data_IF_613942345371
#
_entry.id   IF_613942345371
#
_cell.length_a   1.000
_cell.length_b   1.000
_cell.length_c   1.000
_cell.angle_alpha   90.00
_cell.angle_beta   90.00
_cell.angle_gamma   90.00
#
_symmetry.space_group_name_H-M   'P 1'
#
loop_
_entity.id
_entity.type
_entity.pdbx_description
1 polymer ?
#
# COMPACT_ATOMS: atom_id res chain seq x y z
N UNK A 1 4.63 -15.46 -44.44
CA UNK A 1 5.55 -14.49 -44.06
C UNK A 1 5.33 -14.76 -42.10
N UNK A 2 5.94 -15.82 -41.15
CA UNK A 2 5.64 -15.52 -39.85
C UNK A 2 6.06 -14.15 -39.74
N UNK A 3 4.98 -13.58 -38.79
CA UNK A 3 5.38 -12.36 -38.21
C UNK A 3 5.74 -12.82 -36.68
N UNK A 4 7.70 -12.25 -36.57
CA UNK A 4 8.16 -13.28 -35.57
C UNK A 4 7.04 -12.47 -34.16
N UNK A 5 7.18 -13.13 -33.27
CA UNK A 5 6.16 -13.08 -31.73
C UNK A 5 6.99 -12.44 -30.70
N UNK A 6 7.11 -10.85 -30.82
CA UNK A 6 7.45 -9.55 -30.00
C UNK A 6 7.70 -10.21 -28.65
N UNK A 7 8.67 -10.97 -28.45
CA UNK A 7 8.48 -11.02 -26.31
C UNK A 7 8.93 -9.82 -26.04
N UNK A 8 7.87 -9.64 -25.71
CA UNK A 8 7.82 -8.37 -24.06
C UNK A 8 8.83 -8.97 -23.08
N UNK A 9 9.93 -8.05 -22.33
CA UNK A 9 10.70 -7.65 -21.40
C UNK A 9 9.24 -7.87 -20.15
N UNK A 10 10.24 -8.11 -18.67
CA UNK A 10 9.09 -8.06 -17.92
C UNK A 10 8.67 -6.62 -17.63
N UNK A 11 9.99 -5.59 -17.44
CA UNK A 11 9.38 -4.63 -17.54
C UNK A 11 8.73 -3.75 -18.58
N UNK A 12 8.26 -4.16 -19.45
CA UNK A 12 7.65 -3.63 -20.91
C UNK A 12 6.35 -4.36 -20.70
N UNK A 13 5.79 -5.42 -19.66
CA UNK A 13 4.57 -6.02 -19.24
C UNK A 13 4.18 -5.00 -18.16
N UNK A 14 4.94 -5.06 -17.22
CA UNK A 14 4.50 -3.85 -16.03
C UNK A 14 4.08 -2.53 -16.15
N UNK A 15 4.76 -2.15 -17.17
CA UNK A 15 4.60 -0.64 -17.82
C UNK A 15 3.36 -0.53 -18.25
N UNK A 16 3.01 -1.71 -19.17
CA UNK A 16 1.62 -1.78 -19.57
C UNK A 16 0.30 -2.36 -18.92
N UNK A 17 0.67 -2.71 -17.68
CA UNK A 17 -0.52 -3.16 -16.24
C UNK A 17 -0.86 -1.82 -15.59
N UNK A 18 0.54 -1.21 -15.20
CA UNK A 18 0.68 0.55 -14.42
C UNK A 18 0.57 1.13 -15.52
N UNK A 19 0.40 1.39 -17.02
CA UNK A 19 -0.15 2.38 -17.50
C UNK A 19 -1.03 3.48 -17.03
N UNK A 20 -1.05 4.71 -17.44
CA UNK A 20 0.24 5.01 -18.46
C UNK A 20 1.26 5.59 -17.56
N UNK A 21 2.11 5.44 -16.25
CA UNK A 21 2.83 5.82 -15.28
C UNK A 21 3.92 4.40 -15.38
N UNK A 22 3.77 3.01 -15.35
CA UNK A 22 4.33 2.31 -14.64
C UNK A 22 4.49 2.12 -13.74
N UNK A 23 5.25 1.05 -13.25
CA UNK A 23 5.65 0.93 -11.63
C UNK A 23 7.68 1.01 -11.59
N UNK A 24 7.59 1.86 -10.25
CA UNK A 24 9.02 2.21 -9.86
C UNK A 24 9.05 1.19 -8.67
N UNK A 25 8.62 0.59 -8.10
CA UNK A 25 8.23 -0.16 -7.13
C UNK A 25 8.57 -1.86 -7.20
N UNK A 26 7.44 -2.21 -8.00
CA UNK A 26 7.34 -3.54 -8.61
C UNK A 26 8.39 -3.54 -9.65
N UNK A 27 9.64 -4.92 -9.63
CA UNK A 27 10.37 -4.28 -10.65
C UNK A 27 10.54 -6.42 -11.76
N UNK A 28 9.48 -6.72 -10.77
CA UNK A 28 9.31 -8.34 -11.21
C UNK A 28 7.78 -8.98 -11.38
N UNK A 29 7.38 -9.76 -12.33
CA UNK A 29 6.71 -10.42 -12.48
C UNK A 29 6.24 -10.85 -10.99
N UNK A 30 6.79 -12.03 -10.52
CA UNK A 30 6.87 -12.58 -9.75
C UNK A 30 6.33 -11.72 -8.33
N UNK A 31 6.94 -10.44 -8.47
CA UNK A 31 6.54 -9.46 -7.24
C UNK A 31 4.88 -9.20 -7.33
N UNK A 32 4.46 -9.05 -8.45
CA UNK A 32 3.05 -8.41 -8.60
C UNK A 32 2.14 -9.92 -8.36
N UNK A 33 2.70 -11.04 -8.51
CA UNK A 33 2.00 -12.46 -8.35
C UNK A 33 1.85 -12.50 -6.60
N UNK A 34 3.17 -12.07 -6.23
CA UNK A 34 2.96 -12.08 -4.36
C UNK A 34 1.75 -11.52 -4.15
N UNK A 35 2.03 -10.31 -4.16
CA UNK A 35 1.13 -9.24 -4.14
C UNK A 35 -0.54 -9.41 -4.60
N UNK A 36 -0.43 -10.24 -5.52
CA UNK A 36 -1.77 -11.35 -5.91
C UNK A 36 -2.47 -11.97 -5.09
N UNK A 37 -1.30 -12.86 -4.52
CA UNK A 37 -1.74 -14.17 -3.82
C UNK A 37 -1.90 -13.89 -2.45
N UNK A 38 -1.37 -12.74 -2.05
CA UNK A 38 -1.72 -12.21 -0.64
C UNK A 38 -2.97 -11.40 -0.65
N UNK A 39 -3.25 -10.77 -1.32
CA UNK A 39 -4.57 -9.78 -1.15
C UNK A 39 -5.76 -10.51 -1.85
N UNK A 40 -5.35 -11.51 -2.54
CA UNK A 40 -6.66 -12.61 -3.51
C UNK A 40 -7.62 -11.35 -4.82
N UNK A 41 -6.23 -10.54 -4.61
CA UNK A 41 -7.23 -9.73 -6.14
C UNK A 41 -6.35 -10.16 -7.50
N UNK A 42 -7.31 -10.25 -8.49
CA UNK A 42 -7.08 -10.43 -9.65
C UNK A 42 -6.07 -9.65 -10.51
N UNK A 43 -6.57 -8.43 -10.58
CA UNK A 43 -6.11 -7.01 -11.27
C UNK A 43 -5.55 -6.32 -10.08
N UNK A 44 -4.49 -5.40 -10.56
CA UNK A 44 -4.02 -4.44 -9.74
C UNK A 44 -4.19 -3.02 -10.92
N UNK A 45 -4.75 -2.03 -10.21
CA UNK A 45 -4.95 -0.86 -11.37
C UNK A 45 -3.98 0.56 -10.57
N UNK A 46 -3.28 1.13 -11.16
CA UNK A 46 -2.55 2.59 -10.53
C UNK A 46 -3.82 3.30 -10.36
N UNK A 47 -3.56 3.92 -9.14
CA UNK A 47 -5.01 5.17 -9.00
C UNK A 47 -4.04 6.43 -8.66
N UNK A 48 -2.71 6.46 -7.81
CA UNK A 48 -1.73 7.39 -7.46
C UNK A 48 -0.54 6.96 -7.50
N UNK A 49 0.49 7.60 -8.43
CA UNK A 49 1.69 7.96 -8.60
C UNK A 49 2.31 9.11 -8.14
N UNK A 50 2.98 9.59 -6.60
CA UNK A 50 2.92 10.36 -6.01
C UNK A 50 4.28 11.01 -6.68
N UNK A 51 5.05 10.82 -7.59
CA UNK A 51 5.93 11.14 -7.79
C UNK A 51 5.49 12.22 -9.60
N UNK A 52 4.02 11.93 -10.01
CA UNK A 52 3.60 11.99 -11.25
C UNK A 52 2.68 13.56 -10.85
N UNK A 53 1.69 12.97 -9.63
CA UNK A 53 0.49 13.55 -9.15
C UNK A 53 0.85 14.26 -8.18
N UNK A 54 1.60 14.19 -7.32
CA UNK A 54 1.89 14.82 -6.20
C UNK A 54 1.92 14.19 -4.98
N UNK A 55 2.04 14.93 -3.67
CA UNK A 55 2.53 14.18 -2.86
C UNK A 55 1.65 14.81 -1.45
N UNK A 56 -0.12 15.32 -1.49
CA UNK A 56 -0.39 16.20 -1.14
C UNK A 56 -1.79 15.11 -0.48
N UNK A 57 -1.99 14.99 0.87
CA UNK A 57 -3.04 14.42 1.33
C UNK A 57 -4.54 14.21 0.78
N UNK A 58 -4.65 15.87 0.81
CA UNK A 58 -6.00 16.43 -0.43
C UNK A 58 -6.23 15.24 -1.69
N UNK A 59 -4.84 15.42 -2.13
CA UNK A 59 -5.02 14.34 -3.54
C UNK A 59 -4.94 12.84 -3.26
N UNK A 60 -4.40 11.91 -2.63
CA UNK A 60 -4.33 11.29 -2.00
C UNK A 60 -5.74 10.78 -1.71
N UNK A 61 -6.74 11.70 -0.42
CA UNK A 61 -7.92 11.11 -0.41
C UNK A 61 -8.88 11.03 -1.83
N UNK A 62 -9.02 12.52 -2.66
CA UNK A 62 -9.38 12.16 -3.35
C UNK A 62 -9.91 11.11 -4.67
N UNK A 63 -8.53 10.50 -4.40
CA UNK A 63 -7.98 9.08 -5.58
C UNK A 63 -8.89 7.68 -4.23
N UNK A 64 -8.61 7.92 -2.98
CA UNK A 64 -8.80 7.01 -2.28
C UNK A 64 -9.82 6.96 -1.76
N UNK A 65 -11.10 7.30 -2.23
CA UNK A 65 -12.07 7.42 -1.61
C UNK A 65 -13.46 6.57 -1.97
N UNK A 66 -12.89 5.64 -2.78
CA UNK A 66 -14.16 5.13 -3.66
C UNK A 66 -14.48 3.79 -3.42
N UNK A 67 -14.03 3.18 -1.71
CA UNK A 67 -15.23 1.97 -1.23
C UNK A 67 -14.23 0.91 -1.67
N UNK A 68 -13.42 0.68 -2.82
CA UNK A 68 -12.21 -0.15 -2.74
C UNK A 68 -11.45 -1.13 -2.26
N UNK A 69 -10.33 -2.04 -2.13
CA UNK A 69 -9.06 -2.25 -1.69
C UNK A 69 -7.95 -1.46 -1.99
N UNK A 70 -7.04 -1.11 -1.31
CA UNK A 70 -6.24 -0.46 -1.78
C UNK A 70 -4.67 -1.48 -1.48
N UNK A 71 -3.88 -1.46 -2.04
CA UNK A 71 -2.56 -1.55 -1.76
C UNK A 71 -1.75 -0.26 -1.84
N UNK A 72 -0.68 -0.30 -0.92
CA UNK A 72 0.16 1.51 -0.99
C UNK A 72 1.61 0.81 -0.90
N UNK A 73 2.06 1.35 -1.86
CA UNK A 73 3.96 0.97 -2.13
C UNK A 73 4.15 2.06 -1.50
N UNK A 74 5.61 1.45 -0.95
CA UNK A 74 6.80 2.50 -0.46
C UNK A 74 7.75 2.68 -0.84
N UNK A 75 8.79 3.08 -1.67
CA UNK A 75 10.14 3.07 -1.86
C UNK A 75 10.91 3.81 -1.44
N UNK A 76 11.59 3.99 -0.07
CA UNK A 76 12.78 4.87 0.74
C UNK A 76 13.82 5.56 -0.48
N UNK A 77 14.25 6.31 0.14
CA UNK A 77 15.60 6.95 -0.34
C UNK A 77 16.68 5.90 -0.43
N UNK A 78 16.76 5.01 0.35
CA UNK A 78 17.35 4.13 0.66
C UNK A 78 17.63 2.65 -0.37
N UNK A 79 16.00 2.75 -0.94
CA UNK A 79 15.84 1.87 -1.62
C UNK A 79 14.85 0.50 -1.48
N UNK A 80 14.97 0.86 0.05
CA UNK A 80 13.55 -0.19 0.92
C UNK A 80 12.16 -0.43 0.32
N UNK A 81 11.69 -0.79 -0.22
CA UNK A 81 10.36 -1.53 -0.20
C UNK A 81 9.13 -2.13 0.31
N UNK A 82 8.37 -1.44 0.51
CA UNK A 82 7.43 -2.31 1.79
C UNK A 82 5.97 -1.77 0.97
N UNK A 83 5.11 -1.71 1.78
CA UNK A 83 3.96 -1.26 2.03
C UNK A 83 2.71 -1.82 2.35
N UNK A 84 1.44 -1.61 2.64
CA UNK A 84 0.22 -2.13 3.39
C UNK A 84 -0.82 -2.46 2.13
N UNK A 85 -1.65 -3.16 2.67
CA UNK A 85 -2.99 -3.78 2.01
C UNK A 85 -4.20 -3.24 2.87
N UNK A 86 -5.28 -2.95 2.51
CA UNK A 86 -6.69 -2.47 2.93
C UNK A 86 -7.60 -3.14 2.00
N UNK A 87 -8.64 -3.47 2.41
CA UNK A 87 -10.15 -3.79 2.35
C UNK A 87 -11.06 -2.71 2.27
N UNK A 88 -10.60 -1.92 2.85
CA UNK A 88 -11.69 -0.91 3.21
C UNK A 88 -10.89 0.80 2.94
N UNK A 89 -11.56 1.83 2.68
CA UNK A 89 -11.24 3.33 2.57
C UNK A 89 -10.26 4.08 3.26
N UNK A 90 -9.18 5.08 2.95
CA UNK A 90 -8.93 5.60 3.81
C UNK A 90 -9.94 6.94 4.46
N UNK A 91 -11.20 7.12 3.89
CA UNK A 91 -11.83 8.52 3.58
C UNK A 91 -11.99 8.52 5.08
N UNK A 92 -12.27 9.67 5.95
CA UNK A 92 -13.13 9.45 6.83
C UNK A 92 -14.70 9.55 6.79
N UNK A 93 -15.68 8.91 7.92
CA UNK A 93 -16.59 8.85 7.78
C UNK A 93 -17.23 9.81 7.54
N UNK A 94 -18.37 10.05 6.79
CA UNK A 94 -18.91 11.75 6.75
C UNK A 94 -20.12 12.01 7.67
N UNK A 95 -20.17 10.91 8.50
CA UNK A 95 -21.09 10.89 9.42
C UNK A 95 -20.62 11.46 10.89
N UNK A 96 -19.35 11.64 10.86
CA UNK A 96 -18.94 11.54 12.41
C UNK A 96 -18.98 13.63 12.69
N UNK A 97 -19.91 13.53 13.59
CA UNK A 97 -20.30 15.34 13.53
C UNK A 97 -18.84 15.81 14.40
N UNK A 98 -18.07 14.89 14.81
CA UNK A 98 -16.92 15.64 15.60
C UNK A 98 -15.61 14.73 15.20
N UNK A 99 -14.35 15.43 14.43
CA UNK A 99 -13.56 15.38 14.11
C UNK A 99 -12.39 14.57 14.86
N UNK A 100 -12.58 13.45 15.46
CA UNK A 100 -11.93 12.44 15.82
C UNK A 100 -10.99 11.51 15.24
N UNK A 101 -10.09 11.04 15.40
CA UNK A 101 -9.38 10.11 14.75
C UNK A 101 -10.48 9.34 14.30
N UNK A 102 -10.86 8.42 13.27
CA UNK A 102 -12.00 7.78 12.92
C UNK A 102 -10.63 5.92 12.68
N UNK A 103 -11.04 5.72 13.42
CA UNK A 103 -10.84 4.19 13.66
C UNK A 103 -11.42 3.16 12.38
N UNK A 104 -11.19 2.31 11.59
CA UNK A 104 -11.98 1.59 11.02
C UNK A 104 -11.38 0.04 10.87
N UNK A 105 -11.87 -0.89 11.45
CA UNK A 105 -11.61 -2.17 11.33
C UNK A 105 -11.44 -2.90 9.97
N UNK A 106 -10.62 -3.71 10.33
CA UNK A 106 -10.16 -4.92 8.82
C UNK A 106 -9.38 -5.76 9.12
N UNK A 107 -10.26 -6.88 9.31
CA UNK A 107 -9.65 -8.31 9.22
C UNK A 107 -8.66 -8.90 8.24
N UNK A 108 -8.67 -7.60 7.08
CA UNK A 108 -7.97 -8.74 6.12
C UNK A 108 -6.30 -7.76 5.85
N UNK A 109 -6.63 -6.02 6.60
CA UNK A 109 -5.24 -5.81 6.09
C UNK A 109 -3.93 -6.33 7.03
N UNK A 110 -3.28 -6.22 6.52
CA UNK A 110 -1.78 -6.22 6.27
C UNK A 110 -0.60 -4.97 5.76
N UNK A 111 0.77 -5.41 6.86
CA UNK A 111 1.69 -4.68 6.16
C UNK A 111 2.81 -5.39 5.49
N UNK A 112 3.58 -5.22 4.48
CA UNK A 112 4.42 -6.39 4.37
C UNK A 112 5.75 -5.56 3.39
N UNK A 113 7.16 -6.46 3.19
CA UNK A 113 8.07 -6.26 2.66
C UNK A 113 8.12 -6.69 1.26
N UNK A 114 8.60 -6.06 0.13
CA UNK A 114 8.57 -6.46 -0.76
C UNK A 114 10.45 -6.95 -0.85
N UNK A 115 10.94 -6.56 -0.18
CA UNK A 115 12.33 -6.60 -0.31
C UNK A 115 12.96 -8.40 0.73
N UNK A 116 11.96 -8.68 1.23
CA UNK A 116 11.89 -9.49 1.94
C UNK A 116 10.79 -10.76 1.75
N UNK A 117 9.70 -10.41 1.29
CA UNK A 117 9.02 -11.37 0.63
C UNK A 117 8.07 -11.88 1.61
N UNK A 118 7.75 -10.72 2.84
CA UNK A 118 6.90 -11.20 4.04
C UNK A 118 5.77 -9.94 4.10
N UNK A 119 5.14 -10.97 4.36
CA UNK A 119 3.57 -10.40 5.26
C UNK A 119 3.22 -10.45 6.52
N UNK A 120 2.69 -9.14 7.30
CA UNK A 120 2.64 -9.11 8.71
C UNK A 120 1.18 -8.85 8.90
N UNK A 121 0.32 -9.48 9.55
CA UNK A 121 -1.17 -9.44 9.37
C UNK A 121 -1.36 -7.88 10.78
N UNK A 122 -2.17 -7.10 10.96
CA UNK A 122 -2.16 -6.38 11.67
C UNK A 122 -2.84 -6.99 13.03
N UNK A 123 -2.37 -6.89 14.49
CA UNK A 123 -2.77 -7.51 15.47
C UNK A 123 -4.12 -7.18 15.84
N UNK A 124 -4.31 -5.37 16.11
CA UNK A 124 -6.09 -4.84 16.69
C UNK A 124 -6.42 -4.47 15.15
N UNK A 125 -7.29 -5.46 15.03
CA UNK A 125 -8.08 -5.75 13.73
C UNK A 125 -9.13 -4.23 13.92
N UNK A 126 -9.50 -3.92 15.08
CA UNK A 126 -10.63 -2.98 15.19
C UNK A 126 -10.54 -1.87 14.93
N UNK A 127 -9.04 -1.29 15.14
CA UNK A 127 -8.22 -0.19 15.04
C UNK A 127 -7.07 -0.31 13.66
N UNK A 128 -7.32 -1.25 12.65
CA UNK A 128 -6.82 -1.68 11.90
C UNK A 128 -6.05 -0.11 10.97
N UNK A 129 -7.16 0.51 10.75
CA UNK A 129 -6.75 1.82 9.62
C UNK A 129 -7.64 2.94 10.55
N UNK A 130 -6.19 3.98 10.44
CA UNK A 130 -6.90 5.40 10.98
C UNK A 130 -6.84 6.37 9.97
N UNK A 131 -8.21 7.10 10.29
CA UNK A 131 -9.10 7.66 9.01
C UNK A 131 -8.72 9.58 9.73
N UNK A 132 -7.38 10.20 9.30
CA UNK A 132 -7.26 11.29 9.81
C UNK A 132 -7.05 12.67 8.69
N UNK A 133 -7.84 13.49 8.35
CA UNK A 133 -7.45 14.65 7.47
C UNK A 133 -5.70 15.24 7.47
N UNK A 134 -5.34 15.25 8.73
CA UNK A 134 -3.89 15.22 8.40
C UNK A 134 -2.78 14.25 7.98
N UNK A 135 -3.49 12.97 7.97
CA UNK A 135 -2.44 11.55 7.85
C UNK A 135 -3.26 11.32 6.19
N UNK A 136 -2.24 10.72 5.13
CA UNK A 136 -2.57 10.11 4.13
C UNK A 136 -2.90 8.45 4.33
N UNK A 137 -2.08 8.27 5.17
CA UNK A 137 -2.30 6.31 5.77
C UNK A 137 -1.50 6.58 6.81
N UNK A 138 -2.81 5.78 7.78
CA UNK A 138 -2.07 5.68 8.88
C UNK A 138 -2.71 3.82 9.41
N UNK A 139 -2.05 2.80 9.81
CA UNK A 139 -2.52 1.58 9.73
C UNK A 139 -1.66 0.75 11.12
N UNK A 140 -2.07 -0.24 11.19
CA UNK A 140 -1.68 -1.18 12.48
C UNK A 140 -1.27 -0.18 13.47
N UNK A 141 -1.93 1.00 14.82
CA UNK A 141 -1.69 1.44 15.12
C UNK A 141 -0.29 2.52 15.19
N UNK A 142 -0.41 3.23 14.17
CA UNK A 142 1.00 3.81 13.51
C UNK A 142 1.87 2.72 13.23
N UNK A 143 2.26 1.73 13.12
CA UNK A 143 3.07 0.58 12.61
C UNK A 143 3.46 1.23 11.01
N UNK A 144 2.32 1.89 10.19
CA UNK A 144 3.08 2.41 8.91
C UNK A 144 2.24 4.15 9.54
N UNK A 145 2.63 5.42 8.68
CA UNK A 145 2.03 6.27 8.98
C UNK A 145 3.11 7.24 7.78
N UNK A 146 2.06 7.48 7.04
CA UNK A 146 2.10 8.35 5.62
C UNK A 146 1.23 9.81 6.20
N UNK A 147 1.89 10.76 6.50
CA UNK A 147 1.93 12.20 6.22
C UNK A 147 1.86 13.32 5.51
N UNK A 148 1.36 14.55 5.11
CA UNK A 148 1.68 15.32 4.31
C UNK A 148 2.86 15.36 3.85
N UNK A 149 3.09 16.19 2.39
CA UNK A 149 4.54 16.35 1.85
C UNK A 149 5.29 14.52 1.69
N UNK A 150 4.78 13.56 1.71
CA UNK A 150 5.60 12.25 2.13
C UNK A 150 7.03 12.16 1.52
N UNK A 151 6.72 13.14 0.00
CA UNK A 151 8.05 12.79 -0.99
C UNK A 151 9.38 13.41 -0.01
N UNK A 152 9.31 14.58 0.70
CA UNK A 152 9.95 15.07 1.42
C UNK A 152 10.25 14.59 2.65
N UNK A 153 9.12 14.28 3.52
CA UNK A 153 9.16 13.66 5.15
C UNK A 153 9.54 12.23 4.82
N UNK A 154 10.74 12.20 5.76
CA UNK A 154 10.63 10.51 5.86
C UNK A 154 9.06 9.49 6.41
N UNK A 155 9.00 8.74 6.00
CA UNK A 155 8.33 7.07 6.46
C UNK A 155 8.59 6.93 8.03
N UNK A 156 7.59 7.06 8.71
CA UNK A 156 7.82 6.69 9.84
C UNK A 156 7.83 5.11 9.37
N UNK A 157 8.91 4.04 10.35
CA UNK A 157 8.56 2.94 10.60
C UNK A 157 8.79 2.59 12.24
N UNK A 158 7.65 2.44 12.93
CA UNK A 158 8.03 2.16 14.23
C UNK A 158 9.17 1.07 14.80
N UNK A 159 9.84 1.40 15.48
CA UNK A 159 10.93 0.70 15.82
C UNK A 159 10.04 -0.55 16.36
N UNK A 160 10.56 -1.92 15.86
CA UNK A 160 9.82 -3.23 16.25
C UNK A 160 9.19 -3.61 17.65
N UNK A 161 8.50 -3.12 18.03
CA UNK A 161 7.71 -3.65 19.49
C UNK A 161 6.76 -4.94 19.51
N UNK A 162 6.34 -5.29 18.53
CA UNK A 162 5.47 -6.43 18.39
C UNK A 162 5.70 -7.28 17.18
N UNK A 163 6.61 -7.93 16.64
CA UNK A 163 6.52 -8.94 15.65
C UNK A 163 7.21 -9.82 16.78
N UNK A 164 6.22 -10.91 17.56
CA UNK A 164 6.05 -12.15 18.02
C UNK A 164 6.93 -13.47 16.49
N UNK A 165 7.94 -14.17 16.47
CA UNK A 165 8.34 -14.39 15.50
C UNK A 165 7.21 -15.70 16.09
N UNK A 166 6.40 -16.23 15.34
CA UNK A 166 5.68 -17.47 15.28
C UNK A 166 6.51 -18.83 15.62
N UNK A 167 7.14 -19.00 16.37
CA UNK A 167 8.06 -20.27 16.77
C UNK A 167 6.92 -21.17 16.83
N UNK A 168 6.99 -22.08 15.72
CA UNK A 168 6.65 -23.20 15.82
C UNK A 168 6.89 -24.18 17.09
N UNK A 169 6.59 -24.57 18.13
CA UNK A 169 7.25 -25.19 18.80
C UNK A 169 6.69 -26.86 18.35
N UNK A 170 7.43 -28.11 18.11
CA UNK A 170 6.62 -29.01 17.94
C UNK A 170 6.49 -30.15 18.53
#
# INVERSE_FOLDING_TARGET
MFTANKRYTEKEILDQIFYPYGSDIIYTLDELNLLRIWTGMAGLHLVLKSSVSGDSIENFQSKTNSGRSYIVLVKTKKGHRFGAYTSVNFKPNEYAEIIVDVTKPDDKAFLFSLDKKEKYMIKNIDNAIVCDESIAVSMGEGDLVITDNFLKIPVRLPIQRTLRENHHSD
#
